data_IF_629863320574
#
_entry.id   IF_629863320574
#
_cell.length_a   1.000
_cell.length_b   1.000
_cell.length_c   1.000
_cell.angle_alpha   90.00
_cell.angle_beta   90.00
_cell.angle_gamma   90.00
#
_symmetry.space_group_name_H-M   'P 1'
#
loop_
_entity.id
_entity.type
_entity.pdbx_description
1 polymer ?
#
# COMPACT_ATOMS: atom_id res chain seq x y z
N UNK A 1 3.05 13.20 -8.03
CA UNK A 1 2.00 12.93 -8.68
C UNK A 1 1.96 11.19 -8.70
N UNK A 2 1.45 10.58 -7.89
CA UNK A 2 0.95 8.43 -8.30
C UNK A 2 -0.27 8.63 -8.65
N UNK A 3 0.71 7.98 -10.12
CA UNK A 3 -0.54 7.60 -11.26
C UNK A 3 -1.16 6.66 -10.42
N UNK A 4 -2.63 6.81 -10.55
CA UNK A 4 -4.00 5.39 -10.88
C UNK A 4 -3.77 4.79 -11.53
N UNK A 5 -3.11 3.47 -10.54
CA UNK A 5 -3.03 1.78 -11.22
C UNK A 5 -4.66 1.71 -11.85
N UNK A 6 -4.25 1.29 -13.53
CA UNK A 6 -5.38 0.78 -14.13
C UNK A 6 -5.55 -0.88 -13.76
N UNK A 7 -6.63 -0.84 -13.39
CA UNK A 7 -7.26 -1.86 -12.64
C UNK A 7 -6.75 -3.57 -13.08
N UNK A 8 -6.06 -4.07 -14.77
CA UNK A 8 -5.79 -4.90 -15.11
C UNK A 8 -4.57 -5.44 -14.55
N UNK A 9 -4.00 -4.32 -14.22
CA UNK A 9 -2.74 -4.45 -13.29
C UNK A 9 -2.81 -4.85 -12.42
N UNK A 10 -3.85 -4.42 -11.57
CA UNK A 10 -4.05 -4.87 -9.98
C UNK A 10 -4.34 -6.03 -9.86
N UNK A 11 -5.57 -6.83 -11.15
CA UNK A 11 -5.85 -7.79 -10.84
C UNK A 11 -4.47 -9.18 -11.49
N UNK A 12 -3.65 -8.15 -12.28
CA UNK A 12 -2.06 -9.36 -12.59
C UNK A 12 -1.39 -9.33 -11.30
N UNK A 13 -1.42 -8.10 -10.49
CA UNK A 13 -0.27 -8.20 -9.30
C UNK A 13 -1.44 -9.08 -8.10
N UNK A 14 -2.36 -9.48 -8.02
CA UNK A 14 -3.32 -9.89 -7.28
C UNK A 14 -3.15 -11.53 -7.54
N UNK A 15 -3.00 -12.28 -8.61
CA UNK A 15 -2.25 -13.49 -8.87
C UNK A 15 -1.00 -13.79 -8.63
N UNK A 16 -0.28 -12.95 -8.35
CA UNK A 16 1.17 -13.38 -7.53
C UNK A 16 0.96 -13.45 -6.52
N UNK A 17 0.60 -14.56 -5.17
CA UNK A 17 0.74 -14.45 -3.71
C UNK A 17 1.96 -13.80 -2.78
N UNK A 18 2.76 -14.11 -3.71
CA UNK A 18 4.50 -13.41 -3.33
C UNK A 18 4.49 -11.85 -3.30
N UNK A 19 3.68 -10.97 -3.76
CA UNK A 19 3.83 -9.66 -3.98
C UNK A 19 2.26 -9.17 -3.00
N UNK A 20 1.58 -9.82 -2.47
CA UNK A 20 0.36 -9.53 -1.66
C UNK A 20 0.91 -9.16 -0.56
N UNK A 21 0.42 -8.49 0.27
CA UNK A 21 0.95 -8.14 1.84
C UNK A 21 -0.76 -7.72 2.76
N UNK A 22 -1.17 -8.52 3.18
CA UNK A 22 -2.28 -8.27 4.11
C UNK A 22 -1.63 -7.59 5.37
N UNK A 23 -2.19 -6.26 5.75
CA UNK A 23 -1.98 -5.35 6.58
C UNK A 23 -3.04 -5.47 7.36
N UNK A 24 -3.10 -5.53 9.05
CA UNK A 24 -4.42 -5.16 9.61
C UNK A 24 -3.63 -3.69 10.34
N UNK A 25 -4.79 -3.12 11.32
CA UNK A 25 -4.29 -1.55 11.98
C UNK A 25 -4.99 -2.17 13.34
N UNK A 26 -4.64 -2.28 13.99
CA UNK A 26 -5.25 -2.38 15.26
C UNK A 26 -4.59 -1.82 16.35
N UNK A 27 -5.33 -0.69 17.11
CA UNK A 27 -5.28 0.48 17.92
C UNK A 27 -6.61 0.30 18.74
N UNK A 28 -6.17 1.46 19.85
CA UNK A 28 -7.12 1.83 20.89
C UNK A 28 -7.68 2.96 20.45
N UNK A 29 -9.02 3.13 20.57
CA UNK A 29 -10.33 4.35 20.37
C UNK A 29 -9.23 5.75 20.70
N UNK A 30 -9.34 6.33 19.55
CA UNK A 30 -8.62 8.08 19.45
C UNK A 30 -7.27 7.86 18.95
N UNK A 31 -6.35 6.79 19.37
CA UNK A 31 -5.28 6.63 18.29
C UNK A 31 -4.62 6.98 17.06
N UNK A 32 -5.74 7.55 16.23
CA UNK A 32 -5.54 7.73 15.15
C UNK A 32 -5.23 7.18 13.66
N UNK A 33 -5.70 5.72 14.11
CA UNK A 33 -5.97 4.75 12.74
C UNK A 33 -6.95 5.17 11.82
N UNK A 34 -7.60 5.50 11.89
CA UNK A 34 -8.71 6.42 10.65
C UNK A 34 -7.56 7.24 10.02
N UNK A 35 -7.23 8.11 10.17
CA UNK A 35 -6.05 9.41 10.11
C UNK A 35 -5.15 8.67 9.10
N UNK A 36 -4.39 7.57 10.06
CA UNK A 36 -3.29 6.48 9.29
C UNK A 36 -3.85 6.19 8.25
N UNK A 37 -4.91 5.19 8.09
CA UNK A 37 -5.24 4.70 6.85
C UNK A 37 -5.84 5.53 5.98
N UNK A 38 -6.64 6.60 5.46
CA UNK A 38 -6.52 8.05 5.04
C UNK A 38 -5.31 8.33 4.34
N UNK A 39 -4.14 8.12 5.55
CA UNK A 39 -2.83 8.65 4.88
C UNK A 39 -2.79 7.68 3.57
N UNK A 40 -2.92 6.66 4.14
CA UNK A 40 -2.57 5.46 3.22
C UNK A 40 -3.15 5.83 1.63
N UNK A 41 -4.41 6.10 2.10
CA UNK A 41 -5.58 5.90 0.84
C UNK A 41 -5.09 7.10 0.21
N UNK A 42 -4.56 8.45 0.46
CA UNK A 42 -3.88 9.82 -0.01
C UNK A 42 -2.60 9.20 -0.82
N UNK A 43 -1.78 8.52 0.04
CA UNK A 43 -0.61 8.24 -1.12
C UNK A 43 -0.89 7.63 -2.28
N UNK A 44 -1.73 6.85 -2.17
CA UNK A 44 -2.43 6.38 -3.61
C UNK A 44 -3.38 7.08 -4.65
N UNK A 45 -2.87 8.38 -4.03
CA UNK A 45 -4.21 9.37 -4.89
C UNK A 45 -5.62 9.23 -5.24
N UNK A 46 -6.03 8.24 -4.09
CA UNK A 46 -7.86 8.17 -4.09
C UNK A 46 -8.19 9.32 -3.38
N UNK A 47 -8.03 9.74 -2.20
CA UNK A 47 -8.43 10.95 -2.37
C UNK A 47 -6.74 12.33 -1.61
N UNK A 48 -7.47 13.23 -1.87
CA UNK A 48 -6.63 14.16 -1.17
C UNK A 48 -5.77 14.14 0.02
N UNK A 49 -4.54 14.93 0.27
CA UNK A 49 -3.99 14.89 1.38
C UNK A 49 -4.75 15.08 2.81
N UNK A 50 -5.29 16.76 2.14
CA UNK A 50 -6.32 17.45 2.75
C UNK A 50 -7.51 17.21 2.90
N UNK A 51 -8.00 16.23 2.80
CA UNK A 51 -8.93 15.19 2.76
C UNK A 51 -8.90 13.92 3.92
N UNK A 52 -7.79 14.00 4.32
CA UNK A 52 -6.75 12.87 5.06
C UNK A 52 -7.42 13.44 6.20
N UNK A 53 -7.79 11.95 7.37
CA UNK A 53 -8.66 12.47 8.52
C UNK A 53 -9.74 13.24 9.06
N UNK A 54 -9.64 13.59 7.99
CA UNK A 54 -11.50 14.44 8.01
C UNK A 54 -12.62 13.55 7.41
N UNK A 55 -12.17 13.24 6.31
CA UNK A 55 -13.17 12.07 5.15
C UNK A 55 -13.58 10.91 5.90
N UNK A 56 -12.49 10.23 6.86
CA UNK A 56 -12.81 9.05 7.35
C UNK A 56 -13.10 7.99 6.17
N UNK A 57 -12.04 7.52 5.53
CA UNK A 57 -13.17 7.22 3.81
C UNK A 57 -13.65 5.14 4.21
N UNK A 58 -12.43 4.99 5.20
CA UNK A 58 -13.21 3.47 5.33
C UNK A 58 -14.44 3.57 6.00
N UNK A 59 -14.38 4.47 7.40
CA UNK A 59 -15.93 4.85 8.29
C UNK A 59 -17.00 4.63 7.26
N UNK A 60 -17.53 3.70 6.70
CA UNK A 60 -18.71 3.95 6.08
C UNK A 60 -20.26 3.87 6.54
N UNK A 61 -20.31 3.89 8.18
CA UNK A 61 -21.74 3.65 8.54
C UNK A 61 -21.67 5.47 8.93
N UNK A 62 -22.97 5.53 8.76
CA UNK A 62 -23.33 7.05 9.59
C UNK A 62 -23.23 7.36 10.71
N UNK A 63 -23.17 6.21 11.83
CA UNK A 63 -22.86 6.63 13.16
C UNK A 63 -21.32 6.44 13.14
N UNK A 64 -20.39 5.65 12.52
CA UNK A 64 -18.99 5.51 12.88
C UNK A 64 -18.57 7.55 12.68
N UNK A 65 -19.36 7.61 11.58
CA UNK A 65 -18.80 9.31 10.96
C UNK A 65 -19.33 10.57 11.92
N UNK A 66 -20.43 9.89 12.58
CA UNK A 66 -20.76 11.04 13.81
C UNK A 66 -20.34 10.89 14.96
N UNK A 67 -19.89 9.34 15.44
CA UNK A 67 -19.54 8.92 17.11
C UNK A 67 -17.59 9.11 16.68
N UNK A 68 -16.79 9.77 15.20
CA UNK A 68 -15.53 9.40 15.03
C UNK A 68 -15.03 8.05 15.58
N UNK A 69 -15.58 7.07 15.31
CA UNK A 69 -14.89 5.58 15.60
C UNK A 69 -15.23 4.76 14.41
N UNK A 70 -14.34 3.74 14.51
CA UNK A 70 -14.23 2.53 13.34
C UNK A 70 -14.70 1.47 14.37
N UNK A 71 -16.29 1.34 13.81
CA UNK A 71 -16.78 -0.08 14.50
C UNK A 71 -17.17 -1.66 13.46
N UNK A 72 -16.93 -1.12 12.18
CA UNK A 72 -16.92 -2.17 11.15
C UNK A 72 -15.31 -2.27 10.84
N UNK A 73 -14.91 -3.67 10.44
CA UNK A 73 -13.33 -3.61 10.22
C UNK A 73 -14.04 -3.28 8.03
N UNK A 74 -13.17 -2.48 7.48
CA UNK A 74 -13.43 -2.58 6.18
C UNK A 74 -11.58 -2.21 5.80
N UNK A 75 -11.52 -3.33 4.15
CA UNK A 75 -10.58 -3.70 3.34
C UNK A 75 -10.43 -2.48 2.38
N UNK A 76 -9.26 -2.53 1.67
CA UNK A 76 -8.97 -1.45 0.95
C UNK A 76 -7.47 -2.18 0.18
N UNK A 77 -7.52 -2.30 -1.18
CA UNK A 77 -6.31 -2.77 -1.63
C UNK A 77 -5.40 -1.26 -2.07
N UNK A 78 -4.37 -1.57 -1.84
CA UNK A 78 -3.02 -0.58 -2.32
C UNK A 78 -2.51 -0.64 -2.71
N UNK A 79 -1.64 -0.04 -4.03
CA UNK A 79 -0.50 -0.32 -4.93
C UNK A 79 0.54 0.44 -4.43
N UNK A 80 1.89 -0.42 -3.79
CA UNK A 80 3.44 0.37 -3.15
C UNK A 80 4.16 0.08 -4.47
N UNK A 81 4.72 1.23 -4.97
CA UNK A 81 5.57 1.08 -5.73
C UNK A 81 6.80 0.77 -4.95
N UNK A 82 7.70 -0.05 -4.61
CA UNK A 82 8.87 -0.16 -3.92
C UNK A 82 9.94 0.65 -4.83
N UNK A 83 10.40 1.42 -4.11
CA UNK A 83 12.53 2.30 -4.71
C UNK A 83 12.96 1.08 -4.52
N UNK A 84 13.64 0.81 -6.11
CA UNK A 84 14.94 -0.12 -5.42
C UNK A 84 15.36 0.26 -4.60
N UNK A 85 16.13 -0.54 -3.48
CA UNK A 85 17.17 -0.26 -2.88
C UNK A 85 18.03 -0.31 -4.10
N UNK A 86 19.29 0.50 -3.73
CA UNK A 86 20.20 0.29 -4.28
C UNK A 86 21.33 -1.06 -4.09
N UNK A 87 21.36 -1.46 -2.71
CA UNK A 87 22.03 -2.60 -2.36
C UNK A 87 21.13 -4.28 -3.32
N UNK A 88 19.96 -3.63 -3.98
CA UNK A 88 19.70 -5.02 -4.95
C UNK A 88 19.67 -4.75 -6.44
N UNK A 89 20.24 -3.50 -6.64
CA UNK A 89 21.03 -3.45 -7.98
C UNK A 89 22.41 -3.50 -8.55
N UNK A 90 22.98 -3.53 -7.13
CA UNK A 90 24.52 -4.39 -6.64
C UNK A 90 24.35 -5.71 -6.89
N UNK A 91 23.42 -6.41 -6.25
CA UNK A 91 23.74 -7.83 -5.90
C UNK A 91 23.22 -8.56 -6.98
N UNK A 92 22.34 -7.97 -8.31
CA UNK A 92 21.88 -8.11 -9.29
C UNK A 92 22.46 -8.15 -10.70
N UNK A 93 23.80 -6.71 -10.67
CA UNK A 93 24.84 -6.99 -11.28
C UNK A 93 25.93 -7.23 -10.79
N UNK A 94 26.41 -8.25 -9.93
CA UNK A 94 27.31 -8.65 -9.73
C UNK A 94 26.94 -10.20 -10.06
N UNK A 95 25.93 -10.48 -9.69
CA UNK A 95 25.51 -11.96 -10.19
C UNK A 95 25.56 -11.66 -12.20
N UNK A 96 25.72 -11.04 -12.92
CA UNK A 96 25.22 -11.19 -13.94
C UNK A 96 27.00 -11.09 -14.50
N UNK A 97 27.87 -10.70 -13.80
CA UNK A 97 29.46 -10.07 -14.27
C UNK A 97 29.85 -11.93 -13.77
N UNK A 98 29.50 -12.71 -13.51
CA UNK A 98 30.39 -14.20 -13.34
C UNK A 98 30.84 -14.68 -14.48
N UNK A 99 31.92 -14.37 -15.28
CA UNK A 99 32.84 -15.29 -16.26
C UNK A 99 32.29 -16.61 -16.27
N UNK A 100 31.91 -16.93 -17.46
CA UNK A 100 31.51 -18.71 -17.29
C UNK A 100 33.40 -18.82 -17.48
N UNK A 101 33.33 -20.06 -16.28
CA UNK A 101 34.31 -20.97 -16.82
C UNK A 101 34.82 -21.42 -18.23
N UNK A 102 35.40 -21.06 -18.99
CA UNK A 102 35.91 -21.58 -20.19
C UNK A 102 36.37 -23.03 -19.63
N UNK A 103 36.06 -23.81 -20.11
CA UNK A 103 36.50 -25.17 -20.55
C UNK A 103 37.18 -25.27 -21.85
N UNK A 104 38.12 -25.93 -21.83
CA UNK A 104 39.27 -26.09 -22.97
C UNK A 104 41.11 -25.75 -22.76
#
# INVERSE_FOLDING_TARGET
MSARVAPGRLVALQREPGRVRNICILAHVDHGKTTLSDLLVSSNGIISERQAGKLRYLDSLEDEQKRGITMRASAISLVYRARKRKRQQAAAQAAAEAPGTVAG
#
